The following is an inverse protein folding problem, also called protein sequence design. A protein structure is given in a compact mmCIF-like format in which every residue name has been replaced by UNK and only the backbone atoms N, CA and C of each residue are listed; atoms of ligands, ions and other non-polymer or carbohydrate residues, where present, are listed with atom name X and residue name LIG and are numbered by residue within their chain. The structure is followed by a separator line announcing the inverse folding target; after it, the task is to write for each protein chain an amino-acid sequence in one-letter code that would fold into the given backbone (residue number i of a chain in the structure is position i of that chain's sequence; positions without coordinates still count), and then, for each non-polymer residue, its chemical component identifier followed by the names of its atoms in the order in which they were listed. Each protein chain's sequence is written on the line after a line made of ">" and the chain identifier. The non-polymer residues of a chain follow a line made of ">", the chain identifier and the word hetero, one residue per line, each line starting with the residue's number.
data_IF_488273560016
#
_entry.id   IF_488273560016
#
_cell.length_a   1.000
_cell.length_b   1.000
_cell.length_c   1.000
_cell.angle_alpha   90.00
_cell.angle_beta   90.00
_cell.angle_gamma   90.00
#
_symmetry.space_group_name_H-M   'P 1'
#
loop_
_entity.id
_entity.type
_entity.pdbx_description
1 polymer ?
#
# COMPACT_ATOMS: atom_id res chain seq x y z
N UNK A 1 11.03 -12.74 -2.20
CA UNK A 1 10.25 -11.53 -1.82
C UNK A 1 11.55 -10.38 -3.02
N UNK A 2 10.60 -9.25 -3.35
CA UNK A 2 11.36 -8.49 -4.12
C UNK A 2 11.11 -7.28 -3.29
N UNK A 3 12.57 -6.19 -3.20
CA UNK A 3 12.53 -5.20 -2.26
C UNK A 3 12.81 -4.27 -3.23
N UNK A 4 12.28 -3.08 -3.36
CA UNK A 4 12.54 -1.71 -3.98
C UNK A 4 12.91 -0.70 -2.84
N UNK A 5 13.90 0.27 -2.94
CA UNK A 5 14.22 1.77 -2.38
C UNK A 5 13.57 2.62 -3.52
N UNK A 6 12.58 3.45 -2.56
CA UNK A 6 11.95 4.90 -3.82
C UNK A 6 12.61 5.74 -3.17
N UNK A 7 13.03 5.84 -2.57
CA UNK A 7 13.42 7.30 -1.70
C UNK A 7 14.10 7.14 -0.33
N UNK A 8 15.10 8.08 0.42
CA UNK A 8 15.58 7.90 1.68
C UNK A 8 14.24 7.88 2.43
N UNK A 9 14.43 6.43 3.46
CA UNK A 9 13.24 5.73 4.27
C UNK A 9 12.17 5.88 3.78
N UNK A 10 11.87 5.31 2.85
CA UNK A 10 10.78 5.10 1.75
C UNK A 10 11.00 3.70 1.01
N UNK A 11 10.44 2.49 1.05
CA UNK A 11 10.80 1.52 0.18
C UNK A 11 9.43 0.77 0.03
N UNK A 12 9.47 0.02 -0.76
CA UNK A 12 8.40 -1.28 -1.02
C UNK A 12 8.90 -2.56 -1.32
N UNK A 13 8.28 -3.52 -0.82
CA UNK A 13 8.54 -4.62 -0.86
C UNK A 13 6.95 -5.44 -1.37
N UNK A 14 7.74 -6.66 -2.12
CA UNK A 14 6.27 -7.54 -2.73
C UNK A 14 6.67 -9.15 -2.09
N UNK A 15 5.68 -10.05 -1.94
CA UNK A 15 5.45 -10.96 -0.90
C UNK A 15 4.14 -12.05 -1.69
N UNK A 16 5.00 -13.54 -1.28
CA UNK A 16 3.35 -14.04 -1.87
C UNK A 16 2.17 -14.39 -0.90
N UNK A 17 1.36 -13.77 -0.95
CA UNK A 17 0.41 -13.89 -0.10
C UNK A 17 -0.05 -15.82 0.08
N UNK A 18 -0.29 -15.84 1.28
CA UNK A 18 -0.05 -17.45 1.62
C UNK A 18 -1.38 -17.53 1.12
N UNK A 19 -2.52 -16.77 1.63
CA UNK A 19 -4.07 -17.96 1.13
C UNK A 19 -4.12 -17.71 -0.16
N UNK A 20 -3.47 -16.78 -0.77
CA UNK A 20 -4.03 -16.88 -2.51
C UNK A 20 -4.37 -18.23 -2.90
N UNK A 21 -5.49 -18.94 -4.36
CA UNK A 21 -5.33 -19.37 -4.88
C UNK A 21 -5.46 -19.53 -6.46
N UNK A 22 -4.82 -20.45 -7.24
CA UNK A 22 -4.84 -20.06 -8.24
C UNK A 22 -6.25 -19.71 -9.07
N UNK A 23 -7.71 -20.44 -8.38
CA UNK A 23 -8.69 -19.93 -8.56
C UNK A 23 -9.08 -18.42 -8.74
N UNK A 24 -8.40 -17.62 -8.09
CA UNK A 24 -8.74 -16.24 -7.52
C UNK A 24 -7.85 -15.49 -8.77
N UNK A 25 -6.86 -15.71 -9.09
CA UNK A 25 -6.12 -14.78 -10.56
C UNK A 25 -6.69 -14.62 -11.53
N UNK A 26 -6.67 -14.23 -12.81
CA UNK A 26 -6.77 -13.90 -13.67
C UNK A 26 -7.53 -12.55 -14.16
N UNK A 27 -8.06 -12.02 -14.96
CA UNK A 27 -8.87 -10.94 -15.25
C UNK A 27 -9.07 -10.11 -14.24
N UNK A 28 -10.29 -10.52 -13.76
CA UNK A 28 -11.98 -10.25 -12.76
C UNK A 28 -10.97 -10.25 -11.32
N UNK A 29 -9.85 -11.54 -10.99
CA UNK A 29 -8.87 -11.87 -10.22
C UNK A 29 -7.67 -10.83 -9.22
N UNK A 30 -6.97 -11.24 -8.22
CA UNK A 30 -5.79 -10.48 -8.18
C UNK A 30 -4.81 -11.64 -8.23
N UNK A 31 -3.98 -11.57 -8.26
CA UNK A 31 -1.90 -11.94 -8.38
C UNK A 31 -1.92 -12.14 -7.35
N UNK A 32 -0.93 -13.66 -6.65
CA UNK A 32 -0.55 -13.74 -5.77
C UNK A 32 0.45 -12.74 -5.00
N UNK A 33 1.47 -12.60 -5.82
CA UNK A 33 2.34 -11.21 -5.34
C UNK A 33 1.43 -9.93 -4.86
N UNK A 34 1.75 -9.50 -3.66
CA UNK A 34 1.31 -8.35 -3.26
C UNK A 34 1.88 -7.21 -2.66
N UNK A 35 2.00 -6.06 -2.84
CA UNK A 35 2.81 -5.05 -2.09
C UNK A 35 2.96 -4.19 -0.90
N UNK A 36 3.46 -4.23 0.07
CA UNK A 36 3.29 -3.23 0.83
C UNK A 36 4.80 -2.17 1.24
N UNK A 37 4.61 -1.65 2.06
CA UNK A 37 5.12 0.03 2.13
C UNK A 37 5.94 0.36 3.52
N UNK A 38 7.51 0.70 3.24
CA UNK A 38 7.72 1.05 4.60
C UNK A 38 8.21 2.18 4.50
N UNK A 39 7.76 3.51 5.44
CA UNK A 39 8.29 4.80 5.51
C UNK A 39 8.96 5.26 6.78
N UNK A 40 9.99 5.75 6.93
CA UNK A 40 10.18 6.65 8.25
C UNK A 40 9.78 7.53 8.33
N UNK A 41 8.63 7.84 8.76
CA UNK A 41 7.98 9.07 9.28
C UNK A 41 9.01 9.36 10.60
N UNK A 42 8.83 10.71 10.60
CA UNK A 42 9.59 12.03 11.90
C UNK A 42 9.65 11.31 12.96
N UNK A 43 8.27 10.46 13.26
CA UNK A 43 8.02 10.11 14.67
C UNK A 43 8.16 8.30 14.88
N UNK A 44 8.04 7.48 13.97
CA UNK A 44 7.93 6.27 13.83
C UNK A 44 8.32 5.87 12.36
N UNK A 45 8.87 4.43 13.00
CA UNK A 45 8.76 3.41 11.36
C UNK A 45 7.18 2.82 11.16
N UNK A 46 6.41 3.32 9.96
CA UNK A 46 5.14 3.04 9.26
C UNK A 46 5.53 1.89 8.38
N UNK A 47 4.56 1.26 8.60
CA UNK A 47 4.53 -0.23 8.02
C UNK A 47 2.77 -0.18 7.39
N UNK A 48 2.98 -0.28 5.81
CA UNK A 48 1.16 -0.28 4.87
C UNK A 48 0.95 -1.84 4.73
N UNK A 49 0.04 -1.83 5.44
CA UNK A 49 -0.41 -3.78 4.32
C UNK A 49 0.38 -4.68 4.47
N UNK A 50 1.23 -4.75 5.74
CA UNK A 50 2.26 -5.64 5.79
C UNK A 50 2.35 -7.15 5.66
N UNK A 51 3.13 -7.65 4.80
CA UNK A 51 2.95 -8.89 4.84
C UNK A 51 4.51 -9.45 4.84
N UNK A 52 4.47 -10.15 5.67
CA UNK A 52 6.51 -11.07 6.11
C UNK A 52 5.78 -12.18 5.20
N UNK A 53 6.82 -12.15 4.25
CA UNK A 53 6.85 -13.52 3.04
C UNK A 53 7.07 -14.38 3.00
N UNK A 54 6.44 -15.22 3.31
CA UNK A 54 6.31 -16.63 3.61
C UNK A 54 7.75 -17.23 3.20
N UNK A 55 8.38 -16.90 1.83
CA UNK A 55 9.23 -17.36 0.85
C UNK A 55 10.20 -16.62 1.49
N UNK A 56 10.94 -15.88 1.79
CA UNK A 56 12.01 -15.22 2.44
C UNK A 56 11.96 -14.58 4.23
N UNK A 57 11.08 -15.67 5.04
CA UNK A 57 10.81 -14.62 6.49
C UNK A 57 12.14 -14.39 7.17
N UNK A 58 13.18 -15.26 7.26
CA UNK A 58 14.16 -14.76 8.02
C UNK A 58 15.05 -13.51 7.71
N UNK A 59 15.34 -13.58 5.92
CA UNK A 59 15.48 -12.71 5.50
C UNK A 59 14.29 -11.35 5.91
N UNK A 60 12.98 -11.16 5.62
CA UNK A 60 12.43 -10.12 6.15
C UNK A 60 12.53 -9.73 7.38
N UNK A 61 12.44 -10.61 8.66
CA UNK A 61 13.03 -10.28 9.93
C UNK A 61 14.25 -9.55 10.68
N UNK A 62 15.43 -10.23 9.79
CA UNK A 62 16.47 -9.86 10.21
C UNK A 62 16.64 -8.45 9.76
N UNK A 63 15.84 -8.25 8.45
CA UNK A 63 16.15 -6.74 7.63
C UNK A 63 15.05 -5.75 8.58
N UNK A 64 14.18 -5.86 8.75
CA UNK A 64 13.09 -4.67 9.82
C UNK A 64 13.64 -4.84 10.98
N UNK A 65 14.05 -5.76 11.73
CA UNK A 65 14.78 -5.29 13.11
C UNK A 65 15.72 -4.59 13.26
N UNK A 66 16.70 -4.86 12.29
CA UNK A 66 17.93 -3.43 11.79
C UNK A 66 17.86 -2.40 11.58
N UNK A 67 16.41 -2.71 11.11
CA UNK A 67 16.20 -0.92 10.80
C UNK A 67 15.13 0.02 11.71
N UNK A 68 14.23 -1.52 12.16
CA UNK A 68 13.45 -0.63 13.53
C UNK A 68 14.57 -0.33 14.66
N UNK A 69 15.34 -1.36 14.49
CA UNK A 69 16.71 -0.47 15.86
C UNK A 69 17.27 0.47 15.47
N UNK A 70 17.65 0.48 14.01
CA UNK A 70 18.51 1.69 13.80
C UNK A 70 17.73 3.12 13.75
N UNK A 71 16.51 2.97 13.65
CA UNK A 71 15.05 3.93 13.68
C UNK A 71 15.05 4.71 15.22
N UNK A 72 15.30 3.19 16.04
CA UNK A 72 14.88 4.19 17.19
C UNK A 72 13.84 4.83 17.75
N UNK A 73 12.36 4.27 16.63
CA UNK A 73 11.29 4.92 16.76
C UNK A 73 10.16 3.46 16.76
N UNK A 74 8.93 3.99 17.47
CA UNK A 74 7.86 3.45 17.57
C UNK A 74 7.97 2.98 16.45
N UNK A 75 7.23 1.62 16.60
CA UNK A 75 6.78 1.07 14.80
C UNK A 75 5.12 1.51 15.34
N UNK A 76 4.36 1.56 13.84
CA UNK A 76 3.55 2.03 13.44
C UNK A 76 2.95 0.93 12.25
N UNK A 77 1.49 0.28 12.23
CA UNK A 77 0.65 -0.16 11.15
C UNK A 77 -0.51 0.65 10.82
N UNK A 78 -0.25 0.53 9.67
CA UNK A 78 -1.25 1.45 8.82
C UNK A 78 -2.30 -0.02 7.54
N UNK A 79 -3.22 0.37 7.46
CA UNK A 79 -3.80 -0.86 7.04
C UNK A 79 -4.81 -0.15 5.92
N UNK A 80 -4.69 -0.10 4.91
CA UNK A 80 -5.74 0.78 4.28
C UNK A 80 -6.82 0.43 3.95
N UNK A 81 -7.16 -1.04 3.95
CA UNK A 81 -8.42 -1.67 3.88
C UNK A 81 -8.63 -2.93 4.80
N UNK A 82 -9.48 -3.50 5.41
CA UNK A 82 -9.28 -4.54 6.71
C UNK A 82 -8.75 -5.88 6.14
N UNK A 83 -9.12 -6.29 5.37
CA UNK A 83 -8.73 -7.63 5.02
C UNK A 83 -7.14 -7.24 4.65
N UNK A 84 -6.19 -6.47 4.30
CA UNK A 84 -4.99 -6.01 4.07
C UNK A 84 -4.43 -6.66 5.55
N UNK A 85 -4.96 -6.63 6.84
CA UNK A 85 -4.32 -7.12 7.74
C UNK A 85 -3.24 -7.81 7.48
N UNK A 86 -2.78 -8.79 7.08
CA UNK A 86 -2.20 -9.88 6.69
C UNK A 86 -1.33 -10.55 7.92
N UNK A 87 -0.09 -10.00 7.75
CA UNK A 87 0.86 -10.32 9.06
C UNK A 87 0.86 -8.85 10.08
N UNK A 88 0.16 -7.96 10.11
CA UNK A 88 0.11 -7.26 11.52
C UNK A 88 0.25 -7.45 12.02
N UNK A 89 -0.66 -8.54 12.90
CA UNK A 89 -0.70 -8.90 14.32
C UNK A 89 1.00 -9.51 14.76
N UNK A 90 1.60 -10.65 13.62
CA UNK A 90 3.14 -10.88 14.19
C UNK A 90 3.95 -9.82 14.29
N UNK A 91 3.33 -8.51 13.32
CA UNK A 91 4.93 -7.62 13.17
C UNK A 91 4.21 -6.83 15.01
N UNK A 92 3.03 -6.44 15.07
CA UNK A 92 2.52 -5.93 16.28
C UNK A 92 2.97 -6.73 17.84
N UNK A 93 3.09 -8.35 17.60
CA UNK A 93 3.31 -8.84 18.49
C UNK A 93 5.09 -8.83 19.03
N UNK A 94 5.58 -8.85 17.78
CA UNK A 94 7.44 -8.36 17.91
C UNK A 94 7.59 -7.37 18.17
N UNK A 95 7.09 -6.13 18.24
CA UNK A 95 7.73 -4.65 18.17
C UNK A 95 6.68 -4.24 19.04
N UNK A 96 5.35 -4.62 19.34
CA UNK A 96 4.62 -3.66 20.56
C UNK A 96 3.98 -2.38 19.55
N UNK A 97 3.82 -2.91 18.46
CA UNK A 97 3.04 -1.68 17.93
C UNK A 97 1.85 -1.37 17.52
N UNK A 98 1.97 0.12 17.39
CA UNK A 98 0.07 0.13 17.23
C UNK A 98 -0.37 0.12 16.02
N UNK A 99 -1.65 -0.24 15.99
CA UNK A 99 -2.48 -0.75 14.98
C UNK A 99 -3.52 0.12 14.44
N UNK A 100 -3.61 1.02 15.30
CA UNK A 100 -4.97 2.16 15.61
C UNK A 100 -4.54 3.41 15.86
N UNK A 101 -5.40 4.50 16.47
CA UNK A 101 -4.95 5.99 16.94
C UNK A 101 -5.15 6.97 15.55
N UNK A 102 -4.36 8.28 15.85
CA UNK A 102 -4.36 8.98 14.96
C UNK A 102 -3.11 8.93 14.64
N UNK A 103 -2.85 9.06 13.10
CA UNK A 103 -2.07 9.11 12.19
C UNK A 103 -0.63 9.58 12.95
N UNK A 104 0.71 8.88 11.99
CA UNK A 104 2.16 9.62 12.61
C UNK A 104 2.04 10.52 11.63
N UNK A 105 2.92 11.43 12.03
CA UNK A 105 2.87 12.71 11.63
C UNK A 105 3.78 12.75 9.97
N UNK A 106 3.92 13.02 9.17
CA UNK A 106 4.12 12.76 7.80
C UNK A 106 2.92 11.81 6.70
N UNK A 107 2.01 11.57 7.54
CA UNK A 107 1.06 10.76 6.49
C UNK A 107 -0.26 11.04 6.64
N UNK A 108 -0.75 11.41 5.54
CA UNK A 108 -2.33 11.74 5.63
C UNK A 108 -3.50 11.25 5.07
N UNK A 109 -4.54 11.00 5.71
CA UNK A 109 -5.68 9.76 5.15
C UNK A 109 -6.62 10.58 4.21
N UNK A 110 -6.96 9.85 2.76
CA UNK A 110 -8.31 10.12 2.16
C UNK A 110 -8.68 9.47 2.12
N UNK A 111 -10.00 8.92 2.69
CA UNK A 111 -11.09 7.84 2.53
C UNK A 111 -11.99 7.83 1.27
N UNK A 112 -11.98 6.61 1.03
CA UNK A 112 -13.12 6.48 -0.04
C UNK A 112 -14.22 5.51 0.67
N UNK A 113 -14.73 5.81 1.75
CA UNK A 113 -15.91 5.67 2.47
C UNK A 113 -16.78 4.20 1.36
N UNK A 114 -17.21 4.65 0.35
CA UNK A 114 -17.78 3.36 -0.25
C UNK A 114 -17.44 2.34 -0.55
N UNK A 115 -15.89 2.12 -0.47
CA UNK A 115 -15.23 1.08 -0.91
C UNK A 115 -14.60 0.85 0.35
N UNK A 116 -14.78 1.12 1.53
CA UNK A 116 -13.92 0.40 3.23
C UNK A 116 -12.32 0.63 3.14
N UNK A 117 -12.22 1.57 2.06
CA UNK A 117 -10.81 1.55 1.81
C UNK A 117 -10.31 3.08 1.88
N UNK A 118 -9.26 3.61 2.66
CA UNK A 118 -8.61 4.45 2.97
C UNK A 118 -6.87 4.60 2.43
N UNK A 119 -7.14 5.73 1.38
CA UNK A 119 -5.39 6.50 0.65
C UNK A 119 -4.82 6.93 1.86
N UNK A 120 -3.43 6.38 1.61
CA UNK A 120 -2.51 7.33 2.55
C UNK A 120 -1.72 7.93 1.30
N UNK A 121 -1.64 9.25 1.63
CA UNK A 121 -0.44 10.52 1.32
C UNK A 121 0.64 10.53 2.30
N UNK A 122 1.59 9.90 1.40
CA UNK A 122 3.19 10.55 2.32
C UNK A 122 3.63 12.42 1.11
N UNK A 123 3.37 13.22 2.13
CA UNK A 123 3.77 14.55 1.02
C UNK A 123 5.33 14.20 1.14
N UNK A 124 6.24 14.37 2.27
CA UNK A 124 7.73 14.05 1.63
C UNK A 124 8.17 13.36 0.72
N UNK A 125 7.39 12.60 0.02
CA UNK A 125 7.80 11.38 -1.22
C UNK A 125 6.93 11.49 -2.13
N UNK A 126 5.53 12.52 -2.25
CA UNK A 126 4.86 12.62 -3.10
C UNK A 126 4.22 11.58 -3.26
N UNK A 127 4.37 10.57 -2.55
CA UNK A 127 3.61 9.01 -2.50
C UNK A 127 2.05 9.05 -2.39
N UNK A 128 1.15 8.58 -3.12
CA UNK A 128 0.18 7.92 -2.87
C UNK A 128 0.25 5.86 -2.44
N UNK A 129 -0.39 5.60 -1.60
CA UNK A 129 -0.76 4.38 -0.96
C UNK A 129 -1.73 3.96 -1.03
N UNK A 130 -2.24 2.90 -1.97
CA UNK A 130 -3.74 2.17 -2.18
C UNK A 130 -3.28 0.79 -1.59
N UNK A 131 -4.30 -0.19 -1.27
CA UNK A 131 -4.92 -1.09 -1.18
C UNK A 131 -5.54 -1.36 -2.80
N UNK A 132 -6.32 -1.78 -2.62
CA UNK A 132 -7.07 -2.46 -4.14
C UNK A 132 -7.96 -1.38 -4.71
N UNK A 133 -8.49 -0.44 -4.36
CA UNK A 133 -9.29 0.43 -5.73
C UNK A 133 -8.22 0.82 -6.71
N UNK A 134 -6.67 1.32 -6.83
CA UNK A 134 -6.00 1.11 -7.69
C UNK A 134 -4.57 0.15 -7.60
N UNK A 135 -4.57 -0.46 -9.44
CA UNK A 135 -3.73 -1.40 -9.04
C UNK A 135 -3.14 -1.10 -10.23
N UNK A 136 -1.99 -1.62 -10.05
CA UNK A 136 -0.89 -1.47 -11.58
C UNK A 136 -1.00 -2.03 -12.66
N UNK A 137 -0.91 -1.45 -13.96
CA UNK A 137 -1.80 -1.98 -14.93
C UNK A 137 -0.54 -2.52 -15.74
N UNK A 138 -0.75 -3.99 -16.68
CA UNK A 138 -0.12 -4.30 -17.47
C UNK A 138 0.63 -3.26 -18.51
N UNK A 139 1.84 -3.52 -18.57
CA UNK A 139 2.52 -2.46 -19.40
C UNK A 139 2.74 -1.25 -19.07
N UNK A 140 2.55 -0.99 -17.74
CA UNK A 140 3.04 0.01 -16.85
C UNK A 140 1.95 1.19 -16.72
N UNK A 141 1.91 2.08 -15.71
CA UNK A 141 0.31 3.06 -15.53
C UNK A 141 -0.47 2.35 -13.76
N UNK A 142 -1.59 2.79 -13.99
CA UNK A 142 -2.15 2.02 -13.22
C UNK A 142 -3.52 2.17 -13.74
N UNK A 143 -4.76 1.10 -12.90
CA UNK A 143 -6.22 1.34 -13.57
C UNK A 143 -6.86 1.06 -11.71
N UNK A 144 -7.90 1.24 -11.96
CA UNK A 144 -9.18 0.66 -10.98
C UNK A 144 -9.15 -0.81 -11.13
N UNK A 145 -9.78 -1.36 -9.84
CA UNK A 145 -9.90 -2.41 -9.81
C UNK A 145 -10.87 -2.83 -10.88
N UNK A 146 -11.48 -4.32 -10.94
CA UNK A 146 -12.57 -4.46 -11.71
C UNK A 146 -13.68 -4.41 -10.94
N UNK A 147 -15.13 -4.34 -11.50
CA UNK A 147 -15.95 -3.63 -10.67
C UNK A 147 -16.90 -4.70 -10.38
N UNK A 148 -15.94 -5.91 -10.16
CA UNK A 148 -16.94 -7.37 -9.09
C UNK A 148 -16.17 -7.42 -8.33
N UNK A 149 -14.94 -6.28 -7.63
CA UNK A 149 -14.50 -5.62 -6.58
C UNK A 149 -15.04 -4.64 -5.38
N UNK A 150 -16.31 -4.13 -6.26
CA UNK A 150 -17.13 -2.81 -6.04
C UNK A 150 -18.03 -2.97 -5.24
N UNK A 151 -18.11 -3.64 -4.05
CA UNK A 151 -19.22 -4.34 -2.95
C UNK A 151 -19.91 -2.65 -1.87
N UNK A 152 -20.40 -1.76 -2.78
CA UNK A 152 -20.85 -0.79 -2.33
C UNK A 152 -21.23 0.61 -3.30
N UNK A 153 -20.54 0.12 -4.83
CA UNK A 153 -20.51 1.49 -5.37
C UNK A 153 -20.50 1.15 -7.09
N UNK A 154 -20.26 2.36 -7.98
CA UNK A 154 -19.94 2.00 -9.50
C UNK A 154 -18.44 2.71 -9.45
N UNK A 155 -17.94 2.35 -10.87
CA UNK A 155 -16.77 2.81 -11.16
C UNK A 155 -16.74 4.16 -10.85
N UNK A 156 -17.71 4.96 -11.50
CA UNK A 156 -17.99 6.66 -11.48
C UNK A 156 -18.16 7.09 -10.20
N UNK A 157 -18.45 6.68 -8.96
CA UNK A 157 -18.47 6.82 -7.63
C UNK A 157 -17.04 6.48 -7.19
N UNK A 158 -16.76 5.90 -7.81
CA UNK A 158 -15.11 5.45 -7.17
C UNK A 158 -13.83 6.69 -7.89
N UNK A 159 -14.24 6.94 -8.86
CA UNK A 159 -13.61 8.14 -9.71
C UNK A 159 -13.98 9.21 -8.87
N UNK A 160 -15.39 9.59 -8.68
CA UNK A 160 -14.98 10.80 -8.22
C UNK A 160 -14.79 10.85 -6.60
N UNK A 161 -14.48 9.55 -5.92
CA UNK A 161 -14.25 9.75 -4.51
C UNK A 161 -12.53 9.79 -5.10
N UNK A 162 -12.16 9.26 -5.55
CA UNK A 162 -10.11 9.48 -6.20
C UNK A 162 -10.01 11.00 -6.75
N UNK A 163 -10.96 11.71 -7.48
CA UNK A 163 -10.63 12.94 -7.73
C UNK A 163 -9.79 14.06 -7.29
N UNK A 164 -10.50 14.21 -5.92
CA UNK A 164 -9.39 15.62 -5.27
C UNK A 164 -7.85 14.98 -4.86
N UNK A 165 -7.35 13.57 -5.21
CA UNK A 165 -6.27 13.29 -5.49
C UNK A 165 -5.49 14.06 -6.01
N UNK A 166 -5.37 14.09 -7.25
CA UNK A 166 -4.85 14.60 -8.55
C UNK A 166 -5.00 16.42 -8.01
N UNK A 167 -5.28 16.91 -7.11
CA UNK A 167 -4.80 18.39 -6.56
C UNK A 167 -3.75 18.18 -5.71
N UNK A 168 -3.01 17.23 -5.32
CA UNK A 168 -1.97 16.77 -4.60
C UNK A 168 -0.60 16.26 -5.51
N UNK A 169 0.66 16.69 -5.34
CA UNK A 169 1.74 17.27 -6.06
C UNK A 169 2.33 15.48 -5.86
N UNK A 170 1.42 14.66 -6.64
CA UNK A 170 1.61 13.22 -7.25
C UNK A 170 3.00 12.97 -7.75
N UNK A 171 3.93 12.28 -7.58
CA UNK A 171 5.43 11.62 -7.82
C UNK A 171 5.05 10.65 -7.77
N UNK A 172 4.50 9.71 -6.87
CA UNK A 172 4.19 7.98 -7.25
C UNK A 172 3.13 7.00 -6.42
N UNK A 173 2.65 6.10 -7.30
CA UNK A 173 1.92 5.45 -6.72
C UNK A 173 2.40 4.13 -6.55
N UNK A 174 2.10 3.81 -5.12
CA UNK A 174 2.25 2.76 -4.40
C UNK A 174 1.01 2.09 -4.10
N UNK A 175 1.05 0.72 -5.07
CA UNK A 175 -0.08 -0.03 -5.09
C UNK A 175 0.34 -1.63 -4.57
N UNK A 176 -1.07 -1.91 -3.66
CA UNK A 176 -1.10 -3.28 -3.12
C UNK A 176 -0.69 -4.47 -4.38
N UNK A 177 -1.38 -4.47 -5.16
CA UNK A 177 -1.47 -5.37 -6.84
C UNK A 177 -0.75 -4.64 -8.25
N UNK A 178 0.37 -5.49 -8.20
CA UNK A 178 1.06 -4.80 -9.79
C UNK A 178 2.15 -4.09 -9.21
N UNK A 179 2.63 -3.74 -10.76
CA UNK A 179 4.15 -2.88 -10.18
C UNK A 179 3.71 -1.04 -9.96
N UNK A 180 4.37 -0.73 -8.85
CA UNK A 180 4.15 1.04 -8.53
C UNK A 180 4.38 2.15 -10.17
N UNK A 181 3.43 3.31 -9.96
CA UNK A 181 4.36 4.28 -11.00
C UNK A 181 5.06 5.10 -10.25
N UNK A 182 6.34 5.24 -10.43
CA UNK A 182 7.59 6.12 -10.22
C UNK A 182 8.00 7.28 -10.94
N UNK A 183 6.77 7.60 -12.30
CA UNK A 183 7.85 8.38 -12.97
C UNK A 183 6.48 8.73 -13.75
N UNK A 184 5.68 10.32 -13.76
CA UNK A 184 4.38 10.61 -14.59
C UNK A 184 3.28 10.13 -13.50
N UNK A 185 3.53 9.80 -12.38
CA UNK A 185 2.40 9.27 -11.80
C UNK A 185 1.15 9.93 -11.38
N UNK A 186 1.05 11.15 -11.64
CA UNK A 186 -0.11 12.07 -11.74
C UNK A 186 -1.10 12.00 -13.22
N UNK A 187 -0.19 12.02 -14.15
CA UNK A 187 -0.50 11.65 -15.35
C UNK A 187 -1.23 9.83 -15.93
N UNK A 188 -0.49 8.73 -14.84
CA UNK A 188 -1.68 7.79 -14.86
C UNK A 188 -2.48 7.43 -13.96
N UNK A 189 -2.37 8.42 -12.81
CA UNK A 189 -3.59 8.23 -12.45
C UNK A 189 -4.48 9.36 -13.14
N UNK A 190 -4.36 10.46 -13.80
CA UNK A 190 -5.45 11.15 -14.68
C UNK A 190 -6.39 9.81 -15.33
N UNK A 191 -5.19 9.64 -16.22
CA UNK A 191 -5.95 8.44 -17.07
C UNK A 191 -6.46 7.68 -16.57
N UNK A 192 -6.22 7.20 -15.78
CA UNK A 192 -7.02 5.74 -14.76
C UNK A 192 -8.44 6.54 -14.21
N UNK A 193 -8.33 7.48 -14.13
CA UNK A 193 -9.91 8.34 -13.58
C UNK A 193 -10.41 8.89 -14.77
N UNK A 194 -10.24 9.15 -16.23
CA UNK A 194 -10.62 9.45 -17.24
C UNK A 194 -11.96 8.97 -18.00
#
# INVERSE_FOLDING_TARGET
>A
MVVQELGAGLWRWTGLHPDWKPEQGGPNGWEQEVGSVYYEAPGAVVLVDPLVPPEDEERFWRALDRDVERAGKPVRILVTVHWHARSADAIAERYGAETGGPLPDGVEAYPAVAFDETILWIPEHGALVFGDVVLGAEGGGVRLCPESWLEGGTLTVLKDALRPLLDLPVERLLVSHGEPVLESARSALEQALA
#
